data_IF_212282323787
#
_entry.id   IF_212282323787
#
_cell.length_a   1.000
_cell.length_b   1.000
_cell.length_c   1.000
_cell.angle_alpha   90.00
_cell.angle_beta   90.00
_cell.angle_gamma   90.00
#
_symmetry.space_group_name_H-M   'P 1'
#
loop_
_entity.id
_entity.type
_entity.pdbx_description
1 polymer ?
#
# COMPACT_ATOMS: atom_id res chain seq x y z
N UNK A 1 -23.17 -22.55 10.23
CA UNK A 1 -21.42 -22.49 10.20
C UNK A 1 -20.58 -23.11 11.47
N UNK A 2 -21.41 -24.42 12.29
CA UNK A 2 -21.12 -24.29 13.81
C UNK A 2 -20.07 -25.63 12.95
N UNK A 3 -20.62 -26.45 12.55
CA UNK A 3 -20.23 -28.12 11.82
C UNK A 3 -18.70 -28.14 10.84
N UNK A 4 -18.59 -26.62 10.25
CA UNK A 4 -17.20 -26.56 9.81
C UNK A 4 -16.10 -26.47 10.76
N UNK A 5 -16.39 -25.13 12.02
CA UNK A 5 -15.56 -25.36 12.78
C UNK A 5 -15.08 -26.73 13.45
N UNK A 6 -15.94 -27.00 13.49
CA UNK A 6 -15.61 -28.11 14.59
C UNK A 6 -15.17 -29.72 13.69
N UNK A 7 -14.70 -29.81 12.45
CA UNK A 7 -14.48 -30.46 11.31
C UNK A 7 -12.65 -29.87 10.81
N UNK A 8 -12.79 -28.69 10.87
CA UNK A 8 -11.64 -28.07 11.18
C UNK A 8 -10.70 -28.46 12.24
N UNK A 9 -11.38 -28.50 13.73
CA UNK A 9 -10.74 -28.78 14.68
C UNK A 9 -10.12 -30.46 14.55
N UNK A 10 -11.08 -31.52 14.45
CA UNK A 10 -10.37 -31.99 14.43
C UNK A 10 -9.42 -32.40 13.15
N UNK A 11 -9.54 -32.53 12.13
CA UNK A 11 -8.47 -32.40 11.04
C UNK A 11 -7.05 -31.75 11.51
N UNK A 12 -7.42 -31.09 12.41
CA UNK A 12 -5.60 -30.12 12.83
C UNK A 12 -5.59 -31.11 14.11
N UNK A 13 -6.34 -31.32 14.97
CA UNK A 13 -5.75 -32.48 16.04
C UNK A 13 -5.30 -33.89 15.88
N UNK A 14 -5.92 -34.13 14.68
CA UNK A 14 -5.22 -35.33 13.79
C UNK A 14 -4.09 -35.49 13.00
N UNK A 15 -3.97 -34.31 12.07
CA UNK A 15 -2.69 -34.11 10.99
C UNK A 15 -1.65 -33.34 11.94
N UNK A 16 -2.30 -32.86 13.25
CA UNK A 16 -0.53 -31.23 13.82
C UNK A 16 0.48 -32.03 13.88
N UNK A 17 0.27 -33.30 14.44
CA UNK A 17 2.22 -33.75 14.76
C UNK A 17 2.85 -34.59 14.04
N UNK A 18 1.94 -35.26 12.87
CA UNK A 18 2.40 -35.32 11.48
C UNK A 18 3.19 -34.01 10.70
N UNK A 19 2.60 -33.07 10.49
CA UNK A 19 2.60 -31.67 10.12
C UNK A 19 4.23 -31.17 10.39
N UNK A 20 3.84 -31.08 12.09
CA UNK A 20 4.76 -31.00 13.22
C UNK A 20 6.18 -31.68 13.32
N UNK A 21 6.46 -32.80 13.46
CA UNK A 21 7.27 -33.92 13.46
C UNK A 21 8.31 -34.29 12.34
N UNK A 22 7.10 -34.28 11.31
CA UNK A 22 7.98 -34.88 9.88
C UNK A 22 8.18 -33.74 8.98
N UNK A 23 7.48 -32.92 8.94
CA UNK A 23 7.57 -31.73 8.07
C UNK A 23 8.05 -30.29 8.59
N UNK A 24 8.10 -30.28 9.67
CA UNK A 24 8.99 -29.17 10.90
C UNK A 24 7.78 -27.49 10.25
N UNK A 25 6.38 -28.12 10.50
CA UNK A 25 5.87 -26.89 10.61
C UNK A 25 5.43 -26.46 12.17
N UNK A 26 4.72 -25.22 12.44
CA UNK A 26 4.75 -24.83 13.80
C UNK A 26 3.23 -24.95 13.82
N UNK A 27 2.89 -25.16 15.05
CA UNK A 27 1.34 -25.31 15.07
C UNK A 27 0.65 -23.96 14.79
N UNK A 28 1.53 -22.59 14.40
CA UNK A 28 0.77 -21.56 14.31
C UNK A 28 0.38 -21.50 12.75
N UNK A 29 1.24 -22.10 11.97
CA UNK A 29 1.26 -22.39 10.54
C UNK A 29 0.52 -22.89 10.70
N UNK A 30 0.11 -24.40 10.97
CA UNK A 30 -1.15 -25.55 10.92
C UNK A 30 -2.40 -24.82 11.05
N UNK A 31 -2.96 -23.75 12.17
CA UNK A 31 -3.91 -23.24 12.56
C UNK A 31 -4.08 -21.98 11.43
N UNK A 32 -3.48 -21.62 10.84
CA UNK A 32 -3.34 -20.28 9.98
C UNK A 32 -4.32 -20.79 9.02
N UNK A 33 -3.60 -22.39 8.51
CA UNK A 33 -4.29 -22.92 6.92
C UNK A 33 -5.53 -23.17 7.58
N UNK A 34 -6.18 -23.87 8.45
CA UNK A 34 -7.11 -24.60 8.95
C UNK A 34 -8.45 -23.89 9.18
N UNK A 35 -8.05 -22.16 9.70
CA UNK A 35 -8.79 -20.94 9.87
C UNK A 35 -9.58 -20.15 8.70
N UNK A 36 -8.91 -20.50 7.49
CA UNK A 36 -9.55 -20.35 6.35
C UNK A 36 -10.59 -21.00 5.59
N UNK A 37 -11.14 -20.80 4.94
CA UNK A 37 -12.28 -21.47 3.83
C UNK A 37 -11.71 -22.73 3.35
N UNK A 38 -12.73 -23.67 3.51
CA UNK A 38 -12.25 -24.58 3.37
C UNK A 38 -10.96 -25.02 3.89
N UNK A 39 -10.15 -25.08 4.87
CA UNK A 39 -9.02 -25.56 6.09
C UNK A 39 -8.45 -26.70 5.84
N UNK A 40 -9.79 -27.42 5.94
CA UNK A 40 -9.42 -29.30 6.44
C UNK A 40 -9.44 -29.15 4.94
N UNK A 41 -9.21 -28.59 3.69
CA UNK A 41 -9.37 -29.94 2.58
C UNK A 41 -8.07 -29.33 2.06
N UNK A 42 -7.43 -28.05 3.38
CA UNK A 42 -5.99 -27.27 2.24
C UNK A 42 -4.68 -28.04 3.44
N UNK A 43 -5.61 -27.95 4.67
CA UNK A 43 -4.41 -29.27 5.65
C UNK A 43 -4.67 -30.39 4.55
N UNK A 44 -5.26 -30.78 4.50
CA UNK A 44 -4.96 -32.57 3.90
C UNK A 44 -3.82 -32.36 2.43
N UNK A 45 -4.56 -31.16 1.62
CA UNK A 45 -3.66 -30.97 0.59
C UNK A 45 -1.99 -30.28 1.21
N UNK A 46 -1.98 -29.99 1.99
CA UNK A 46 -0.31 -30.33 2.35
C UNK A 46 0.26 -30.74 2.68
N UNK A 47 -0.48 -31.47 3.94
CA UNK A 47 0.48 -33.00 3.97
C UNK A 47 0.55 -33.88 2.67
N UNK A 48 -0.34 -34.16 1.93
CA UNK A 48 0.57 -34.52 0.71
C UNK A 48 1.05 -34.20 -0.29
N UNK A 49 1.28 -33.06 -0.52
CA UNK A 49 2.22 -32.59 -1.61
C UNK A 49 3.61 -31.92 -0.89
N UNK A 50 3.35 -31.34 0.80
CA UNK A 50 4.81 -30.45 1.05
C UNK A 50 5.69 -31.38 0.86
N UNK A 51 6.01 -32.68 1.08
CA UNK A 51 7.16 -33.66 0.88
C UNK A 51 7.92 -33.36 -0.68
N UNK A 52 6.53 -33.52 -1.71
CA UNK A 52 6.88 -33.81 -3.11
C UNK A 52 7.25 -31.92 -3.02
N UNK A 53 7.02 -31.02 -2.96
CA UNK A 53 7.25 -29.53 -3.47
C UNK A 53 8.70 -29.40 -2.86
N UNK A 54 8.67 -29.47 -1.08
CA UNK A 54 9.97 -29.37 -0.65
C UNK A 54 11.15 -30.38 -1.32
N UNK A 55 11.00 -31.43 -1.37
CA UNK A 55 11.88 -32.17 -2.00
C UNK A 55 12.61 -32.08 -3.22
N UNK A 56 11.31 -32.11 -4.43
CA UNK A 56 11.47 -32.17 -5.55
C UNK A 56 12.06 -30.65 -6.39
N UNK A 57 11.23 -30.08 -5.56
CA UNK A 57 11.35 -28.53 -6.02
C UNK A 57 11.90 -27.31 -5.48
N UNK A 58 12.75 -27.93 -4.19
CA UNK A 58 13.54 -27.27 -3.29
C UNK A 58 12.91 -25.83 -3.21
N UNK A 59 11.36 -25.89 -2.47
CA UNK A 59 10.44 -25.21 -1.67
C UNK A 59 10.93 -24.82 -0.51
N UNK A 60 10.82 -23.77 0.57
CA UNK A 60 10.22 -23.94 2.05
C UNK A 60 8.76 -24.22 2.44
N UNK A 61 8.73 -25.16 3.72
CA UNK A 61 7.92 -25.45 4.31
C UNK A 61 6.73 -24.44 4.41
N UNK A 62 7.12 -22.97 4.47
CA UNK A 62 6.59 -21.64 5.38
C UNK A 62 6.23 -21.29 4.13
N UNK A 63 6.76 -21.14 2.47
CA UNK A 63 5.77 -20.83 1.58
C UNK A 63 5.11 -21.50 0.72
N UNK A 64 4.89 -23.14 1.21
CA UNK A 64 3.97 -23.98 1.04
C UNK A 64 2.78 -23.69 1.82
N UNK A 65 2.99 -23.17 2.99
CA UNK A 65 1.99 -22.76 4.03
C UNK A 65 1.42 -21.33 3.60
N UNK A 66 2.22 -20.70 3.11
CA UNK A 66 1.76 -19.38 2.58
C UNK A 66 0.39 -19.39 1.80
N UNK A 67 0.91 -20.30 0.41
CA UNK A 67 -0.28 -20.88 -0.38
C UNK A 67 -1.49 -21.23 0.10
N UNK A 68 -1.47 -22.47 1.19
CA UNK A 68 -2.40 -23.06 1.65
C UNK A 68 -2.93 -21.88 2.54
N UNK A 69 -2.94 -21.20 3.22
CA UNK A 69 -3.54 -20.10 3.94
C UNK A 69 -4.72 -19.14 3.40
N UNK A 70 -4.61 -18.70 2.15
CA UNK A 70 -5.47 -18.31 0.84
C UNK A 70 -6.81 -19.15 0.47
N UNK A 71 -7.66 -18.07 0.78
CA UNK A 71 -8.84 -18.60 0.14
C UNK A 71 -8.46 -19.12 -1.46
N UNK A 72 -8.72 -20.59 -1.32
CA UNK A 72 -8.53 -21.71 -2.52
C UNK A 72 -7.20 -22.36 -2.45
N UNK A 73 -6.68 -21.76 -1.23
CA UNK A 73 -5.00 -22.78 -1.72
C UNK A 73 -5.13 -23.83 -1.64
N UNK A 74 -6.06 -24.96 -1.51
CA UNK A 74 -6.26 -26.11 -1.95
C UNK A 74 -5.54 -26.54 -3.83
N UNK A 75 -6.63 -25.37 -3.98
CA UNK A 75 -6.62 -25.72 -5.85
C UNK A 75 -5.08 -24.77 -6.49
N UNK A 76 -4.80 -23.74 -5.57
CA UNK A 76 -3.94 -22.97 -5.95
C UNK A 76 -2.02 -24.18 -5.86
N UNK A 77 -2.24 -24.80 -4.76
CA UNK A 77 -1.15 -25.90 -4.70
C UNK A 77 -1.36 -26.93 -5.50
N UNK A 78 -2.55 -27.52 -5.93
CA UNK A 78 -2.54 -28.15 -6.77
C UNK A 78 -2.46 -27.95 -8.18
N UNK A 79 -2.78 -27.19 -8.55
CA UNK A 79 -2.41 -26.27 -10.00
C UNK A 79 -1.15 -26.15 -10.18
N UNK A 80 -0.31 -25.64 -9.01
CA UNK A 80 1.03 -25.22 -8.73
C UNK A 80 2.47 -26.65 -8.74
N UNK A 81 1.50 -27.63 -8.19
CA UNK A 81 2.05 -28.87 -8.30
C UNK A 81 2.28 -29.78 -9.63
N UNK A 82 0.65 -29.22 -10.35
CA UNK A 82 0.73 -29.56 -12.06
C UNK A 82 1.55 -29.43 -12.58
N UNK A 83 1.63 -27.65 -13.05
CA UNK A 83 2.17 -27.19 -13.68
C UNK A 83 3.51 -26.33 -13.40
N UNK A 84 4.09 -26.28 -12.24
CA UNK A 84 5.77 -26.25 -11.89
C UNK A 84 6.60 -26.86 -12.79
N UNK A 85 6.44 -28.04 -13.69
CA UNK A 85 7.35 -28.70 -14.49
C UNK A 85 7.32 -27.81 -15.79
N UNK A 86 6.13 -28.07 -15.85
CA UNK A 86 6.00 -26.79 -17.37
C UNK A 86 6.33 -25.46 -17.15
N UNK A 87 5.67 -25.38 -16.28
CA UNK A 87 6.55 -23.58 -16.35
C UNK A 87 7.97 -23.18 -15.84
N UNK A 88 8.55 -24.10 -15.44
CA UNK A 88 10.04 -23.72 -15.12
C UNK A 88 10.84 -24.16 -16.40
N UNK A 89 10.66 -25.64 -16.77
CA UNK A 89 11.53 -26.59 -17.86
C UNK A 89 11.28 -26.15 -19.50
N UNK A 90 9.92 -25.64 -19.45
CA UNK A 90 9.51 -25.19 -20.96
C UNK A 90 9.28 -23.88 -21.01
N UNK A 91 8.98 -23.24 -20.10
CA UNK A 91 8.80 -21.90 -20.35
C UNK A 91 9.76 -21.05 -19.26
N UNK A 92 10.69 -21.66 -18.35
CA UNK A 92 11.77 -21.16 -18.11
C UNK A 92 11.40 -19.70 -16.69
N UNK A 93 10.55 -20.01 -16.13
CA UNK A 93 9.84 -19.48 -15.09
C UNK A 93 10.97 -20.22 -13.70
N UNK A 94 11.39 -19.31 -12.47
CA UNK A 94 11.82 -19.74 -11.31
C UNK A 94 10.77 -20.53 -10.60
N UNK A 95 10.56 -21.72 -9.85
CA UNK A 95 9.85 -22.07 -8.91
C UNK A 95 9.92 -20.48 -7.85
N UNK A 96 10.03 -19.74 -7.27
CA UNK A 96 9.83 -18.86 -6.96
C UNK A 96 8.48 -17.73 -7.33
N UNK A 97 9.06 -17.70 -8.77
CA UNK A 97 7.70 -17.08 -9.81
C UNK A 97 6.80 -17.89 -9.81
N UNK A 98 6.61 -18.92 -9.69
CA UNK A 98 5.29 -19.66 -9.62
C UNK A 98 4.83 -19.76 -8.69
N UNK A 99 5.10 -19.90 -7.30
CA UNK A 99 4.63 -19.69 -6.41
C UNK A 99 4.23 -18.43 -5.72
N UNK A 100 4.72 -17.38 -6.15
CA UNK A 100 4.62 -16.23 -5.98
C UNK A 100 2.82 -15.84 -6.86
N UNK A 101 2.69 -16.26 -8.16
CA UNK A 101 1.39 -16.51 -8.51
C UNK A 101 0.67 -16.82 -7.75
N UNK A 102 1.15 -18.50 -7.34
CA UNK A 102 -0.22 -19.09 -6.72
C UNK A 102 -0.41 -18.72 -5.30
N UNK A 103 0.68 -17.80 -4.77
CA UNK A 103 -0.30 -16.75 -3.66
C UNK A 103 -0.87 -15.77 -3.52
N UNK A 104 -1.33 -15.56 -4.64
CA UNK A 104 -2.15 -14.67 -4.72
C UNK A 104 -3.69 -15.09 -4.79
N UNK A 105 -4.54 -14.19 -4.32
CA UNK A 105 -5.84 -14.21 -4.60
C UNK A 105 -6.33 -14.49 -6.07
N UNK A 106 -6.68 -15.78 -6.46
CA UNK A 106 -7.02 -16.23 -7.70
C UNK A 106 -5.57 -16.98 -8.55
N UNK A 107 -4.69 -17.24 -7.75
CA UNK A 107 -3.30 -17.93 -7.89
C UNK A 107 -3.96 -18.92 -9.28
N UNK A 108 -4.43 -19.95 -8.95
CA UNK A 108 -5.20 -21.07 -9.90
C UNK A 108 -5.47 -20.79 -11.02
N UNK A 109 -6.12 -19.57 -11.29
CA UNK A 109 -6.65 -19.03 -12.55
C UNK A 109 -5.45 -18.26 -13.44
N UNK A 110 -4.60 -17.37 -12.11
CA UNK A 110 -3.15 -16.97 -12.74
C UNK A 110 -1.88 -18.05 -13.08
N UNK A 111 -2.32 -19.04 -12.63
CA UNK A 111 -1.04 -20.06 -13.13
C UNK A 111 -1.46 -20.14 -14.64
N UNK A 112 -2.77 -21.26 -15.25
CA UNK A 112 -3.40 -21.31 -15.76
C UNK A 112 -3.35 -20.34 -16.89
N UNK A 113 -3.29 -19.23 -17.05
CA UNK A 113 -3.59 -18.08 -17.58
C UNK A 113 -2.28 -18.22 -17.97
N UNK A 114 -1.29 -18.16 -17.28
CA UNK A 114 0.22 -17.95 -17.31
C UNK A 114 0.93 -18.94 -18.26
N UNK A 115 0.34 -20.78 -18.10
CA UNK A 115 0.95 -20.86 -19.21
C UNK A 115 -0.10 -21.38 -20.45
N UNK A 116 -1.00 -20.52 -20.18
CA UNK A 116 -1.44 -20.82 -21.74
C UNK A 116 -0.99 -19.48 -22.43
N UNK A 117 -0.60 -18.17 -22.17
CA UNK A 117 -0.29 -16.97 -22.71
C UNK A 117 1.21 -16.70 -22.51
N UNK A 118 1.94 -17.25 -21.68
CA UNK A 118 2.94 -16.73 -21.47
C UNK A 118 3.92 -16.88 -23.23
N UNK A 119 3.62 -18.27 -23.81
CA UNK A 119 4.28 -17.78 -25.13
C UNK A 119 4.18 -16.86 -25.98
N UNK A 120 2.87 -16.91 -26.20
CA UNK A 120 2.23 -15.70 -26.95
C UNK A 120 2.97 -14.20 -26.60
N UNK A 121 2.90 -13.84 -24.90
CA UNK A 121 3.20 -12.99 -24.76
C UNK A 121 4.79 -12.62 -24.89
N UNK A 122 5.21 -13.30 -24.69
CA UNK A 122 6.71 -13.35 -25.15
C UNK A 122 7.04 -13.33 -26.44
N UNK A 123 6.83 -14.48 -26.76
CA UNK A 123 7.26 -14.35 -28.36
C UNK A 123 6.45 -13.19 -29.40
N UNK A 124 5.39 -13.20 -29.46
CA UNK A 124 4.52 -12.57 -30.30
C UNK A 124 4.17 -11.29 -30.01
N UNK A 125 4.47 -10.57 -28.84
CA UNK A 125 4.44 -9.49 -28.00
C UNK A 125 5.89 -8.98 -27.59
N UNK A 126 6.96 -9.70 -27.56
CA UNK A 126 7.91 -9.23 -27.22
C UNK A 126 8.03 -8.80 -25.57
N UNK A 127 7.15 -9.60 -24.73
CA UNK A 127 7.45 -9.26 -23.19
C UNK A 127 8.51 -10.22 -22.37
N UNK A 128 9.25 -9.55 -21.53
CA UNK A 128 10.08 -10.49 -20.66
C UNK A 128 9.29 -11.55 -19.83
N UNK A 129 9.51 -12.73 -19.29
CA UNK A 129 8.93 -13.28 -18.65
C UNK A 129 8.57 -12.82 -17.31
N UNK A 130 9.55 -11.86 -16.75
CA UNK A 130 9.31 -10.94 -15.60
C UNK A 130 8.51 -10.07 -15.70
N UNK A 131 7.86 -9.72 -16.67
CA UNK A 131 6.59 -8.78 -16.87
C UNK A 131 5.58 -9.28 -17.08
N UNK A 132 5.46 -10.69 -17.39
CA UNK A 132 4.37 -11.43 -17.01
C UNK A 132 4.33 -11.88 -15.98
N UNK A 133 5.38 -12.34 -14.80
CA UNK A 133 5.22 -12.79 -13.90
C UNK A 133 4.42 -11.24 -12.59
N UNK A 134 4.83 -10.49 -13.04
CA UNK A 134 4.55 -9.14 -12.32
C UNK A 134 3.11 -8.70 -12.38
N UNK A 135 2.79 -9.36 -14.07
CA UNK A 135 1.12 -8.84 -13.98
C UNK A 135 0.25 -10.00 -13.50
N UNK A 136 0.76 -11.36 -13.61
CA UNK A 136 0.09 -12.07 -13.11
C UNK A 136 -0.26 -12.45 -11.74
N UNK A 137 1.14 -11.96 -10.80
CA UNK A 137 0.65 -11.63 -9.49
C UNK A 137 -0.22 -10.29 -9.00
N UNK A 138 -0.20 -9.73 -9.51
CA UNK A 138 -1.11 -8.27 -9.43
C UNK A 138 -1.95 -8.13 -9.72
N UNK A 139 -2.38 -8.23 -10.91
CA UNK A 139 -3.83 -8.04 -12.21
C UNK A 139 -4.21 -10.02 -12.03
N UNK A 140 -3.85 -10.44 -12.21
CA UNK A 140 -3.89 -11.62 -12.14
C UNK A 140 -4.43 -12.07 -13.46
N UNK A 141 -5.23 -12.82 -13.57
CA UNK A 141 -6.26 -13.47 -14.81
C UNK A 141 -6.98 -12.35 -15.93
N UNK A 142 -7.42 -11.95 -15.27
CA UNK A 142 -8.06 -10.62 -16.37
C UNK A 142 -7.10 -9.60 -16.50
N UNK A 143 -5.72 -9.34 -16.00
CA UNK A 143 -4.88 -8.52 -16.24
C UNK A 143 -4.31 -9.06 -17.68
N UNK A 144 -3.70 -10.25 -17.42
CA UNK A 144 -3.25 -10.89 -18.50
C UNK A 144 -3.70 -10.93 -19.91
N UNK A 145 -5.72 -11.50 -19.77
CA UNK A 145 -5.97 -11.59 -20.88
C UNK A 145 -6.29 -10.13 -22.15
N UNK A 146 -6.68 -9.30 -20.72
CA UNK A 146 -6.63 -7.80 -21.12
C UNK A 146 -4.73 -7.40 -21.60
N UNK A 147 -3.46 -7.19 -21.40
CA UNK A 147 -2.66 -7.16 -22.08
C UNK A 147 -2.80 -7.98 -23.53
N UNK A 148 -2.92 -9.32 -23.37
CA UNK A 148 -2.93 -9.90 -24.82
C UNK A 148 -4.21 -9.02 -26.16
N UNK A 149 -5.05 -8.59 -25.60
CA UNK A 149 -5.61 -8.30 -26.69
C UNK A 149 -5.55 -6.37 -26.50
N UNK A 150 -5.05 -5.85 -25.82
CA UNK A 150 -4.95 -4.48 -25.45
C UNK A 150 -3.76 -3.67 -26.52
N UNK A 151 -2.49 -5.02 -25.73
CA UNK A 151 -0.89 -4.46 -26.14
C UNK A 151 -0.84 -3.45 -27.08
N UNK A 152 -0.86 -4.56 -28.25
CA UNK A 152 -0.51 -3.97 -29.74
C UNK A 152 -1.31 -2.29 -29.92
N UNK A 153 -2.55 -2.77 -30.06
CA UNK A 153 -3.13 -1.39 -29.64
C UNK A 153 -2.63 0.01 -28.89
N UNK A 154 -2.67 -0.45 -27.43
CA UNK A 154 -2.09 0.74 -26.72
C UNK A 154 -0.23 1.25 -27.63
N UNK A 155 0.29 0.32 -27.68
CA UNK A 155 1.92 0.51 -28.15
C UNK A 155 2.04 1.04 -29.66
N UNK A 156 0.97 0.48 -30.72
CA UNK A 156 0.86 0.82 -31.90
C UNK A 156 0.13 2.19 -32.63
N UNK A 157 -1.08 2.71 -31.67
CA UNK A 157 -1.98 3.56 -32.18
C UNK A 157 -2.01 4.67 -30.91
N UNK A 158 -1.79 4.08 -30.00
CA UNK A 158 -1.91 5.28 -28.70
C UNK A 158 -0.30 5.75 -28.26
N UNK A 159 0.75 5.18 -28.79
CA UNK A 159 2.49 5.14 -28.70
C UNK A 159 2.54 4.76 -27.46
N UNK A 160 1.91 3.82 -26.63
CA UNK A 160 2.55 3.83 -25.41
C UNK A 160 3.48 2.88 -25.49
N UNK A 161 4.70 2.58 -24.21
CA UNK A 161 6.00 1.83 -25.04
C UNK A 161 5.10 0.57 -23.65
N UNK A 162 5.63 -0.83 -24.13
CA UNK A 162 5.24 -2.09 -23.67
C UNK A 162 5.74 -1.55 -21.96
N UNK A 163 6.83 -1.29 -21.15
CA UNK A 163 6.90 -0.98 -19.84
C UNK A 163 5.75 0.03 -19.18
N UNK A 164 4.91 0.84 -20.31
CA UNK A 164 3.74 1.69 -19.48
C UNK A 164 2.38 0.92 -19.27
N UNK A 165 2.32 0.24 -20.77
CA UNK A 165 1.56 -0.85 -20.27
C UNK A 165 1.14 -2.02 -19.48
N UNK A 166 2.46 -2.36 -18.85
CA UNK A 166 2.64 -3.46 -17.73
C UNK A 166 2.55 -3.08 -16.57
N UNK A 167 2.83 -1.34 -16.47
CA UNK A 167 2.94 -0.65 -15.25
C UNK A 167 1.50 -0.79 -14.79
N UNK A 168 0.57 -0.34 -15.52
CA UNK A 168 -1.16 -0.31 -15.88
C UNK A 168 -1.72 -1.70 -15.64
N UNK A 169 -0.79 -3.10 -15.93
CA UNK A 169 -1.82 -4.03 -15.81
C UNK A 169 -1.08 -4.88 -14.17
N UNK A 170 -0.09 -4.79 -14.08
CA UNK A 170 0.44 -5.25 -13.07
C UNK A 170 0.01 -4.69 -11.34
N UNK A 171 -0.81 -3.97 -11.34
CA UNK A 171 -2.11 -3.65 -10.42
C UNK A 171 -3.76 -3.85 -10.27
N UNK A 172 -3.83 -4.12 -8.72
CA UNK A 172 -5.27 -4.29 -8.33
C UNK A 172 -5.99 -3.90 -9.50
N UNK A 173 -6.52 -4.32 -10.29
CA UNK A 173 -7.63 -3.74 -11.15
C UNK A 173 -6.96 -3.67 -12.54
N UNK A 174 -6.04 -4.00 -12.90
CA UNK A 174 -5.31 -3.74 -13.94
C UNK A 174 -6.06 -4.09 -15.36
N UNK A 175 -6.62 -5.11 -15.62
CA UNK A 175 -7.73 -5.06 -16.72
C UNK A 175 -8.72 -3.66 -17.30
N UNK A 176 -9.38 -3.34 -15.68
CA UNK A 176 -10.16 -2.12 -15.41
C UNK A 176 -9.35 -0.85 -16.20
N UNK A 177 -8.33 -0.88 -15.81
CA UNK A 177 -7.37 0.63 -15.67
C UNK A 177 -6.90 0.45 -17.23
N UNK A 178 -6.14 -0.91 -17.92
CA UNK A 178 -5.86 -0.84 -19.19
C UNK A 178 -7.45 -0.41 -20.52
N UNK A 179 -8.48 -0.81 -19.79
CA UNK A 179 -9.59 -0.28 -20.70
C UNK A 179 -10.22 0.71 -20.19
N UNK A 180 -9.85 1.51 -19.70
CA UNK A 180 -10.11 3.03 -19.17
C UNK A 180 -8.77 3.22 -19.60
N UNK A 181 -7.75 3.29 -20.03
CA UNK A 181 -6.47 4.06 -20.74
C UNK A 181 -7.20 4.17 -22.18
N UNK A 182 -7.72 2.88 -22.96
CA UNK A 182 -7.91 2.63 -24.32
C UNK A 182 -9.06 3.74 -24.39
N UNK A 183 -9.98 3.98 -23.59
CA UNK A 183 -11.37 4.79 -24.32
C UNK A 183 -10.70 6.46 -23.37
N UNK A 184 -9.73 6.48 -22.68
CA UNK A 184 -9.87 7.99 -22.08
C UNK A 184 -8.43 8.58 -23.22
N UNK A 185 -7.39 8.02 -22.95
CA UNK A 185 -6.12 8.89 -23.32
C UNK A 185 -6.54 9.68 -24.92
N UNK A 186 -7.01 9.35 -25.80
CA UNK A 186 -7.42 10.24 -26.87
C UNK A 186 -8.02 11.63 -26.40
N UNK A 187 -8.95 11.29 -25.30
CA UNK A 187 -9.90 12.30 -25.01
C UNK A 187 -9.06 13.06 -24.10
N UNK A 188 -8.18 12.67 -22.82
CA UNK A 188 -7.35 13.38 -22.44
C UNK A 188 -6.15 14.17 -22.89
N UNK A 189 -5.81 13.40 -24.02
CA UNK A 189 -4.53 14.38 -24.55
C UNK A 189 -4.99 15.00 -25.16
N UNK A 190 -5.88 14.86 -26.28
CA UNK A 190 -6.68 15.84 -27.46
C UNK A 190 -7.39 17.08 -27.03
N UNK A 191 -8.47 17.08 -25.75
CA UNK A 191 -9.12 17.68 -25.03
C UNK A 191 -8.82 18.21 -23.65
N UNK A 192 -8.12 17.58 -23.43
CA UNK A 192 -7.54 18.23 -22.06
C UNK A 192 -6.04 18.66 -21.71
N UNK A 193 -5.35 18.40 -23.06
CA UNK A 193 -3.89 18.77 -22.99
C UNK A 193 -2.82 17.75 -21.98
N UNK A 194 -3.09 16.84 -21.50
CA UNK A 194 -2.26 15.89 -20.78
C UNK A 194 -1.76 14.75 -21.51
N UNK A 195 -0.78 14.72 -21.02
CA UNK A 195 0.25 13.79 -21.52
C UNK A 195 0.33 12.29 -21.69
N UNK A 196 0.95 11.54 -22.31
CA UNK A 196 0.20 10.13 -22.04
C UNK A 196 1.07 9.85 -20.86
N UNK A 197 2.52 10.19 -20.55
CA UNK A 197 3.08 10.14 -19.21
C UNK A 197 2.26 10.07 -18.14
N UNK A 198 1.61 11.54 -18.25
CA UNK A 198 0.80 11.73 -17.09
C UNK A 198 -0.48 11.00 -16.57
N UNK A 199 -1.35 10.68 -18.07
CA UNK A 199 -2.55 9.77 -18.29
C UNK A 199 -1.90 8.19 -17.32
N UNK A 200 -1.09 7.68 -18.23
CA UNK A 200 -0.13 6.48 -17.09
C UNK A 200 0.03 6.52 -16.09
N UNK A 201 0.64 7.66 -15.26
CA UNK A 201 0.85 7.62 -14.27
C UNK A 201 -0.38 8.10 -12.96
N UNK A 202 -1.25 8.62 -13.58
CA UNK A 202 -3.18 7.84 -13.30
C UNK A 202 -3.03 6.49 -12.80
N UNK A 203 -3.26 6.07 -14.22
CA UNK A 203 -3.58 4.36 -14.32
C UNK A 203 -2.80 3.56 -14.07
N UNK A 204 -1.84 4.02 -13.41
CA UNK A 204 -0.24 2.69 -13.05
C UNK A 204 -0.32 2.42 -11.27
N UNK A 205 -1.66 3.44 -10.68
CA UNK A 205 -2.06 3.30 -9.27
C UNK A 205 -3.09 2.64 -8.81
N UNK A 206 -3.29 2.07 -7.59
CA UNK A 206 -4.60 1.02 -7.25
C UNK A 206 -5.92 2.28 -7.57
N UNK A 207 -7.00 2.06 -8.00
CA UNK A 207 -8.03 2.42 -8.48
C UNK A 207 -7.86 3.63 -9.77
N UNK A 208 -6.70 3.21 -10.59
CA UNK A 208 -6.25 4.04 -11.36
C UNK A 208 -7.37 4.52 -12.45
N UNK A 209 -8.06 3.18 -12.59
CA UNK A 209 -9.52 3.45 -13.62
C UNK A 209 -10.94 4.43 -13.13
N UNK A 210 -10.74 4.14 -11.79
CA UNK A 210 -11.92 5.43 -11.12
C UNK A 210 -11.26 6.94 -11.23
N UNK A 211 -9.63 7.05 -10.83
CA UNK A 211 -9.09 8.30 -10.81
C UNK A 211 -9.46 9.05 -12.40
N UNK A 212 -9.51 8.01 -13.65
CA UNK A 212 -8.86 8.83 -15.04
C UNK A 212 -10.49 9.31 -15.21
N UNK A 213 -11.17 8.87 -14.53
CA UNK A 213 -12.66 9.42 -15.28
C UNK A 213 -13.01 10.33 -14.16
N UNK A 214 -12.42 10.37 -13.11
CA UNK A 214 -12.65 11.68 -12.05
C UNK A 214 -12.05 12.97 -12.93
N UNK A 215 -10.66 12.52 -13.10
CA UNK A 215 -10.05 13.63 -13.97
C UNK A 215 -10.39 14.14 -15.14
N UNK A 216 -10.98 13.41 -15.95
CA UNK A 216 -12.14 13.63 -17.15
C UNK A 216 -13.38 14.65 -16.71
N UNK A 217 -13.58 13.87 -15.90
CA UNK A 217 -14.80 14.82 -15.12
C UNK A 217 -14.92 16.13 -14.88
N UNK A 218 -14.10 16.34 -13.70
CA UNK A 218 -13.54 17.54 -12.80
C UNK A 218 -12.43 18.61 -13.44
N UNK A 219 -11.22 18.05 -14.39
CA UNK A 219 -9.96 18.60 -14.76
C UNK A 219 -10.59 19.77 -15.30
N UNK A 220 -11.62 20.34 -16.33
CA UNK A 220 -11.91 21.61 -16.61
C UNK A 220 -12.53 22.54 -15.70
N UNK A 221 -13.24 21.95 -14.46
CA UNK A 221 -13.64 22.80 -13.09
C UNK A 221 -12.50 23.25 -12.53
N UNK A 222 -12.35 22.28 -12.16
CA UNK A 222 -10.34 22.46 -11.64
C UNK A 222 -9.59 22.93 -12.05
N UNK A 223 -9.73 23.12 -12.87
CA UNK A 223 -8.41 24.22 -13.76
C UNK A 223 -9.20 25.79 -13.78
N UNK A 224 -10.53 26.09 -14.32
CA UNK A 224 -11.28 26.78 -14.87
C UNK A 224 -11.28 27.89 -13.83
N UNK A 225 -12.24 27.02 -12.76
CA UNK A 225 -12.87 28.06 -11.92
C UNK A 225 -11.98 28.11 -10.45
N UNK A 226 -11.45 27.05 -10.22
CA UNK A 226 -10.78 26.76 -8.84
C UNK A 226 -8.69 27.30 -9.18
N UNK A 227 -8.03 27.83 -10.31
CA UNK A 227 -7.19 27.58 -10.33
C UNK A 227 -5.86 26.70 -10.66
N UNK A 228 -6.74 25.36 -10.57
CA UNK A 228 -5.36 24.67 -10.67
C UNK A 228 -4.83 24.21 -11.67
N UNK A 229 -3.26 23.87 -11.91
CA UNK A 229 -2.70 23.44 -13.54
C UNK A 229 -3.38 22.02 -13.50
N UNK A 230 -3.09 21.52 -15.19
CA UNK A 230 -3.17 20.11 -14.96
C UNK A 230 -2.33 18.77 -14.38
N UNK A 231 -1.08 19.92 -13.81
CA UNK A 231 0.09 19.04 -13.04
C UNK A 231 -0.21 18.79 -12.12
N UNK A 232 -1.18 20.09 -11.25
CA UNK A 232 -1.60 19.51 -9.87
C UNK A 232 -2.68 18.70 -9.67
N UNK A 233 -3.72 18.45 -10.57
CA UNK A 233 -4.67 17.76 -10.68
C UNK A 233 -4.11 16.30 -10.90
N UNK A 234 -3.01 16.40 -11.83
CA UNK A 234 -2.52 14.55 -12.23
C UNK A 234 -1.54 14.08 -10.95
N UNK A 235 -0.79 15.07 -10.16
CA UNK A 235 -0.71 15.11 -8.70
C UNK A 235 -1.35 14.20 -7.96
N UNK A 236 -2.20 14.80 -8.25
CA UNK A 236 -3.74 14.90 -6.88
C UNK A 236 -4.38 12.99 -7.29
N UNK A 237 -4.58 12.80 -8.47
CA UNK A 237 -4.86 12.10 -8.95
C UNK A 237 -4.14 10.41 -9.04
N UNK A 238 -3.21 10.86 -9.19
CA UNK A 238 -1.90 9.10 -9.68
C UNK A 238 -1.68 9.30 -7.93
N UNK A 239 -2.48 9.29 -6.64
CA UNK A 239 -2.10 8.74 -5.39
C UNK A 239 -2.72 7.39 -5.08
N UNK A 240 -2.85 7.12 -4.41
CA UNK A 240 -3.62 5.88 -4.23
C UNK A 240 -4.43 6.43 -3.64
N UNK A 241 -6.34 6.42 -3.94
CA UNK A 241 -7.37 7.03 -3.37
C UNK A 241 -7.17 8.50 -4.19
N UNK A 242 -6.81 8.69 -5.24
CA UNK A 242 -6.78 10.09 -6.14
C UNK A 242 -8.44 10.81 -7.04
N UNK A 243 -8.80 9.14 -6.88
CA UNK A 243 -10.82 10.35 -6.91
C UNK A 243 -11.07 10.32 -6.12
N UNK A 244 -11.14 10.26 -4.54
CA UNK A 244 -11.57 10.63 -3.48
C UNK A 244 -10.88 12.06 -3.09
N UNK A 245 -9.39 11.96 -3.67
CA UNK A 245 -8.75 13.11 -3.25
C UNK A 245 -8.95 14.42 -3.99
N UNK A 246 -8.93 14.08 -5.01
CA UNK A 246 -10.05 15.04 -6.21
C UNK A 246 -11.65 15.68 -6.14
N UNK A 247 -12.20 15.41 -5.71
CA UNK A 247 -13.53 15.00 -5.14
C UNK A 247 -13.72 15.96 -3.80
N UNK A 248 -12.39 15.60 -2.74
CA UNK A 248 -12.54 16.28 -2.05
C UNK A 248 -11.57 17.88 -1.68
N UNK A 249 -10.89 18.11 -3.04
CA UNK A 249 -10.07 19.34 -3.33
C UNK A 249 -11.66 19.92 -3.94
N UNK A 250 -12.40 19.29 -4.96
CA UNK A 250 -13.37 19.92 -5.79
C UNK A 250 -14.93 20.98 -4.53
N UNK A 251 -14.88 19.98 -3.54
CA UNK A 251 -15.71 20.58 -2.26
C UNK A 251 -14.89 21.26 -1.53
N UNK A 252 -13.68 21.35 -1.15
CA UNK A 252 -13.47 22.11 0.19
C UNK A 252 -12.49 22.99 -0.49
N UNK A 253 -11.59 22.66 -1.46
CA UNK A 253 -10.68 24.38 -1.87
C UNK A 253 -11.22 25.69 -1.97
N UNK A 254 -13.03 25.85 -2.47
CA UNK A 254 -13.46 27.04 -2.39
C UNK A 254 -13.34 27.53 -0.97
N UNK A 255 -13.72 26.21 0.03
CA UNK A 255 -14.15 26.99 1.45
C UNK A 255 -12.85 27.03 2.29
N UNK A 256 -11.79 26.42 2.17
CA UNK A 256 -10.04 26.53 2.46
C UNK A 256 -10.24 27.78 2.18
N UNK A 257 -10.02 28.30 0.92
CA UNK A 257 -9.68 29.45 0.48
C UNK A 257 -10.52 30.86 0.77
N UNK A 258 -11.70 30.67 0.88
CA UNK A 258 -12.02 31.71 1.49
C UNK A 258 -12.13 31.94 3.12
N UNK A 259 -12.03 31.23 4.01
CA UNK A 259 -12.76 30.90 5.51
C UNK A 259 -11.39 30.51 5.93
N UNK A 260 -10.45 30.42 5.34
CA UNK A 260 -8.28 29.97 6.30
C UNK A 260 -7.37 30.51 5.25
N UNK A 261 -7.87 31.31 4.14
CA UNK A 261 -6.77 32.03 3.10
C UNK A 261 -5.59 30.67 2.97
N UNK A 262 -6.56 29.71 2.81
CA UNK A 262 -5.25 28.73 2.36
C UNK A 262 -5.26 28.34 0.99
N UNK A 263 -4.01 28.92 -0.37
CA UNK A 263 -3.70 28.36 -1.52
C UNK A 263 -3.82 27.36 -2.19
N UNK A 264 -4.25 27.63 -3.19
CA UNK A 264 -4.56 26.50 -4.16
C UNK A 264 -3.06 25.52 -3.72
N UNK A 265 -1.90 25.59 -3.99
CA UNK A 265 -0.94 25.08 -4.09
C UNK A 265 -0.89 24.14 -2.46
N UNK A 266 -1.10 24.92 -1.25
CA UNK A 266 -1.40 24.12 0.08
C UNK A 266 -2.53 23.24 -0.03
N UNK A 267 -3.34 23.28 -0.38
CA UNK A 267 -4.85 22.19 -0.58
C UNK A 267 -4.13 21.18 -1.06
N UNK A 268 -3.02 21.42 -2.53
CA UNK A 268 -2.84 20.36 -3.55
C UNK A 268 -2.03 19.89 -2.40
N UNK A 269 -0.43 20.33 -2.01
CA UNK A 269 0.26 19.70 -1.16
C UNK A 269 -0.33 18.59 0.21
N UNK A 270 -1.46 18.95 0.47
CA UNK A 270 -1.89 17.69 1.69
C UNK A 270 -2.87 16.99 0.62
N UNK A 271 -3.85 16.83 -0.70
CA UNK A 271 -4.40 16.47 -1.35
C UNK A 271 -3.99 15.57 -2.42
N UNK A 272 -2.38 15.32 -2.35
CA UNK A 272 -1.05 14.93 -3.55
C UNK A 272 -0.46 13.63 -2.59
N UNK A 273 -0.98 13.95 -1.09
CA UNK A 273 -0.34 12.45 -0.49
C UNK A 273 -1.53 11.16 -0.07
N UNK A 274 -0.81 10.03 0.23
CA UNK A 274 -1.62 8.84 0.44
C UNK A 274 -2.47 9.03 1.92
N UNK A 275 -3.57 9.50 1.54
CA UNK A 275 -4.95 9.76 2.69
C UNK A 275 -5.49 10.85 2.46
N UNK A 276 -5.12 11.75 1.37
CA UNK A 276 -5.07 13.29 0.89
C UNK A 276 -6.57 13.57 1.44
N UNK A 277 -7.57 12.89 1.15
CA UNK A 277 -8.88 13.03 1.06
C UNK A 277 -8.98 13.66 3.26
N UNK A 278 -8.53 12.37 3.46
CA UNK A 278 -8.91 12.87 5.02
C UNK A 278 -8.26 13.62 5.81
N UNK A 279 -6.81 13.95 5.04
CA UNK A 279 -6.12 14.84 5.20
C UNK A 279 -6.99 16.38 5.37
N UNK A 280 -7.45 16.48 4.10
CA UNK A 280 -8.16 17.83 3.96
C UNK A 280 -9.50 17.60 4.81
N UNK A 281 -9.97 16.82 4.85
CA UNK A 281 -11.22 16.81 5.85
C UNK A 281 -11.16 17.42 7.08
N UNK A 282 -9.76 16.67 7.63
CA UNK A 282 -9.17 16.76 9.11
C UNK A 282 -9.17 18.65 8.84
N UNK A 283 -8.14 18.89 8.25
CA UNK A 283 -7.54 20.27 8.11
C UNK A 283 -8.88 21.20 8.15
N UNK A 284 -10.17 21.02 7.42
CA UNK A 284 -11.21 21.45 7.25
C UNK A 284 -11.84 21.85 8.98
N UNK A 285 -11.58 20.59 9.62
CA UNK A 285 -12.41 20.74 10.81
C UNK A 285 -11.46 21.54 12.10
N UNK A 286 -9.95 21.19 12.03
CA UNK A 286 -8.89 21.14 12.94
C UNK A 286 -8.62 22.33 13.10
N UNK A 287 -8.55 22.91 11.60
CA UNK A 287 -7.53 24.55 11.09
C UNK A 287 -7.75 25.18 12.35
N UNK A 288 -9.35 25.93 12.42
CA UNK A 288 -9.96 27.09 13.24
C UNK A 288 -9.59 26.62 14.74
N UNK A 289 -9.57 25.60 15.20
CA UNK A 289 -9.04 25.59 16.87
C UNK A 289 -7.75 25.30 17.14
N UNK A 290 -7.12 24.20 15.83
CA UNK A 290 -5.68 24.70 15.96
C UNK A 290 -4.81 26.31 15.67
N UNK A 291 -5.31 26.97 14.90
CA UNK A 291 -4.84 28.71 15.25
C UNK A 291 -5.68 29.22 16.16
N UNK A 292 -6.79 29.29 16.42
CA UNK A 292 -7.29 30.55 17.04
C UNK A 292 -7.03 29.84 18.47
N UNK A 293 -7.29 28.45 19.52
CA UNK A 293 -6.88 28.19 20.22
C UNK A 293 -5.15 27.90 21.03
N UNK A 294 -4.24 27.48 20.03
CA UNK A 294 -3.46 26.72 20.15
C UNK A 294 -2.14 27.77 19.47
N UNK A 295 -2.05 28.77 18.78
CA UNK A 295 -1.15 29.90 17.97
C UNK A 295 -0.82 29.25 17.07
N UNK A 296 -1.00 28.35 16.05
CA UNK A 296 -0.07 27.80 14.77
C UNK A 296 -0.93 28.70 13.87
N UNK A 297 0.01 28.79 13.13
CA UNK A 297 -0.13 29.33 11.97
C UNK A 297 -1.04 28.47 10.76
N UNK A 298 -1.70 28.99 9.82
CA UNK A 298 -2.40 27.87 8.80
C UNK A 298 -1.19 27.01 7.63
N UNK A 299 0.00 27.61 7.63
CA UNK A 299 0.79 26.98 6.91
C UNK A 299 1.72 25.92 7.86
N UNK A 300 1.71 26.39 9.06
CA UNK A 300 2.29 25.10 10.59
C UNK A 300 1.37 23.87 10.07
N UNK A 301 0.26 23.95 9.93
CA UNK A 301 -1.01 23.17 9.70
C UNK A 301 -1.29 22.25 8.94
N UNK A 302 -0.64 22.83 7.72
CA UNK A 302 -0.26 22.41 6.21
C UNK A 302 0.60 21.84 6.26
N UNK A 303 1.92 21.95 6.71
CA UNK A 303 3.19 21.27 6.84
C UNK A 303 2.70 19.94 7.61
N UNK A 304 2.65 19.76 8.89
CA UNK A 304 2.18 18.36 9.04
C UNK A 304 1.17 17.50 8.28
N UNK A 305 0.05 18.81 7.54
CA UNK A 305 -0.99 17.44 6.74
C UNK A 305 -0.45 16.89 5.84
N UNK A 306 0.40 17.78 5.54
CA UNK A 306 0.86 17.15 3.88
C UNK A 306 2.02 15.75 3.67
N UNK A 307 2.24 15.63 4.89
CA UNK A 307 2.57 14.26 5.36
C UNK A 307 2.22 12.71 5.26
N UNK A 308 2.53 12.07 5.02
CA UNK A 308 1.78 10.56 5.25
C UNK A 308 0.88 10.43 6.95
N UNK A 309 0.71 10.15 6.72
CA UNK A 309 -0.40 10.14 8.16
C UNK A 309 -0.46 11.50 8.54
N UNK A 310 -0.58 12.73 7.82
CA UNK A 310 -1.10 13.75 8.11
C UNK A 310 -2.42 13.64 9.09
N UNK A 311 -3.59 13.21 8.30
CA UNK A 311 -5.06 13.12 9.40
C UNK A 311 -4.32 13.02 10.80
N UNK A 312 -3.63 11.80 11.23
CA UNK A 312 -3.42 11.38 12.81
C UNK A 312 -2.15 12.50 13.32
N UNK A 313 -1.44 12.72 12.24
CA UNK A 313 -0.27 14.07 13.23
C UNK A 313 -1.21 14.92 13.62
N UNK A 314 -2.21 15.44 12.76
CA UNK A 314 -3.21 16.85 13.24
C UNK A 314 -4.20 16.62 14.51
N UNK A 315 -4.76 14.94 14.37
CA UNK A 315 -5.01 14.99 15.55
C UNK A 315 -4.61 14.76 16.95
N UNK A 316 -3.45 14.15 16.74
CA UNK A 316 -2.41 14.10 18.01
C UNK A 316 -1.97 15.39 18.31
N UNK A 317 -1.47 16.06 17.84
CA UNK A 317 -1.26 17.54 17.60
C UNK A 317 -2.39 18.54 18.36
N UNK A 318 -3.23 18.47 18.03
CA UNK A 318 -4.87 19.10 18.91
C UNK A 318 -4.81 18.12 19.98
N UNK A 319 -4.43 17.43 20.31
CA UNK A 319 -4.82 16.64 21.57
C UNK A 319 -3.55 16.98 22.76
N UNK A 320 -2.40 16.94 22.05
CA UNK A 320 -0.76 16.84 22.46
C UNK A 320 -0.14 18.21 22.78
N UNK A 321 -0.21 18.87 21.88
CA UNK A 321 0.01 20.61 21.83
C UNK A 321 0.35 20.83 23.07
N UNK A 322 -1.19 21.20 23.84
CA UNK A 322 -1.36 22.00 25.08
C UNK A 322 -0.82 21.60 26.06
N UNK A 323 -0.78 19.66 26.35
CA UNK A 323 0.36 19.17 27.77
C UNK A 323 1.76 19.41 27.61
N UNK A 324 2.62 19.38 26.12
CA UNK A 324 3.63 19.36 25.50
C UNK A 324 4.19 20.57 25.98
N UNK A 325 3.36 21.94 25.74
CA UNK A 325 3.89 23.11 26.18
C UNK A 325 3.78 23.83 26.88
N UNK A 326 2.53 23.65 27.79
CA UNK A 326 2.46 23.83 29.16
C UNK A 326 3.08 22.95 30.41
N UNK A 327 3.01 21.82 30.34
CA UNK A 327 4.11 20.45 31.19
C UNK A 327 5.59 20.52 31.07
N UNK A 328 5.47 20.52 29.90
CA UNK A 328 6.74 20.11 29.29
C UNK A 328 7.70 21.01 28.56
N UNK A 329 7.22 22.08 28.16
CA UNK A 329 7.89 23.63 28.04
C UNK A 329 8.48 23.46 26.62
N UNK A 330 8.16 22.60 25.43
CA UNK A 330 8.06 22.63 24.40
C UNK A 330 7.35 23.87 23.79
N UNK A 331 7.99 24.10 22.68
CA UNK A 331 7.93 25.65 21.84
C UNK A 331 6.81 24.57 20.92
N UNK A 332 6.18 25.31 20.10
CA UNK A 332 5.01 25.26 19.36
C UNK A 332 5.68 24.97 18.01
N UNK A 333 6.63 25.31 17.67
CA UNK A 333 7.65 25.25 16.56
C UNK A 333 8.55 24.13 16.61
N UNK A 334 8.81 23.34 17.85
CA UNK A 334 9.40 22.31 17.87
C UNK A 334 8.38 20.67 17.92
N UNK A 335 6.84 21.08 18.42
CA UNK A 335 5.88 20.08 18.01
C UNK A 335 5.35 20.20 16.99
N UNK A 336 5.43 21.21 16.15
CA UNK A 336 4.98 21.27 14.51
C UNK A 336 6.61 20.30 13.76
N UNK A 337 7.55 20.62 14.07
CA UNK A 337 8.93 19.85 13.56
C UNK A 337 8.78 18.79 13.86
N UNK A 338 8.44 18.29 14.70
CA UNK A 338 8.07 16.49 15.34
C UNK A 338 7.12 15.86 14.37
N UNK A 339 5.91 16.48 14.39
CA UNK A 339 4.53 16.34 13.78
C UNK A 339 4.59 16.39 12.44
N UNK A 340 5.70 17.53 11.94
CA UNK A 340 5.70 17.09 10.22
C UNK A 340 6.68 15.79 9.77
N UNK A 341 7.40 15.22 10.52
CA UNK A 341 7.94 13.90 10.06
C UNK A 341 7.01 12.67 9.69
N UNK A 342 7.41 11.69 8.65
CA UNK A 342 7.27 10.59 8.97
C UNK A 342 6.95 9.59 10.04
N UNK A 343 5.58 9.44 10.62
CA UNK A 343 5.61 8.66 11.36
C UNK A 343 5.66 9.70 13.02
N UNK A 344 4.95 11.32 12.49
CA UNK A 344 4.75 12.04 13.64
C UNK A 344 3.82 11.84 14.68
N UNK A 345 2.91 11.46 14.38
CA UNK A 345 2.36 10.94 15.54
C UNK A 345 2.72 10.32 16.24
N UNK A 346 2.90 8.72 15.85
CA UNK A 346 3.81 8.22 16.61
C UNK A 346 5.32 8.22 17.77
N UNK A 347 5.97 9.20 16.74
CA UNK A 347 6.74 10.30 17.40
C UNK A 347 6.60 10.87 18.65
N UNK A 348 5.34 11.64 18.55
CA UNK A 348 4.90 12.58 19.56
C UNK A 348 4.30 11.97 20.80
N UNK A 349 3.38 10.95 20.36
CA UNK A 349 2.97 9.74 22.05
C UNK A 349 4.00 9.20 22.60
N UNK A 350 5.34 9.05 21.58
CA UNK A 350 6.45 8.27 22.26
C UNK A 350 7.11 9.52 23.32
N UNK A 351 7.06 10.32 22.67
CA UNK A 351 7.72 11.69 23.46
C UNK A 351 6.84 12.39 24.47
N UNK A 352 5.56 12.10 24.79
CA UNK A 352 4.68 12.10 25.62
C UNK A 352 5.42 11.36 26.74
N UNK A 353 5.00 10.23 26.45
CA UNK A 353 5.36 8.91 27.80
C UNK A 353 6.85 8.74 27.83
N UNK A 354 8.03 9.19 27.29
CA UNK A 354 9.34 8.93 27.66
C UNK A 354 9.78 10.11 28.26
N UNK A 355 9.47 11.08 28.01
CA UNK A 355 10.18 12.96 28.04
C UNK A 355 10.12 12.61 29.16
N UNK A 356 9.86 12.93 30.43
CA UNK A 356 9.60 12.85 31.88
C UNK A 356 11.14 12.46 32.35
N UNK A 357 10.63 10.92 32.11
CA UNK A 357 11.77 9.56 32.32
C UNK A 357 12.62 9.93 31.94
N UNK A 358 13.50 10.29 30.53
CA UNK A 358 14.57 10.45 29.66
C UNK A 358 15.13 12.29 30.31
N UNK A 359 13.84 12.79 31.54
CA UNK A 359 14.65 14.26 31.47
C UNK A 359 15.01 14.09 32.94
N UNK A 360 13.61 13.58 33.78
CA UNK A 360 14.11 13.41 35.27
C UNK A 360 14.77 12.19 35.86
N UNK A 361 15.06 11.45 35.44
CA UNK A 361 15.27 10.09 35.81
C UNK A 361 16.82 9.77 35.02
N UNK A 362 16.97 10.60 33.74
CA UNK A 362 18.19 10.24 33.17
C UNK A 362 18.73 11.59 32.80
N UNK A 363 18.53 12.67 33.18
CA UNK A 363 19.35 14.16 33.46
C UNK A 363 19.64 14.44 31.59
N UNK A 364 18.56 14.02 30.42
CA UNK A 364 18.75 14.66 29.52
C UNK A 364 18.00 16.20 29.30
N UNK A 365 18.42 16.67 28.42
CA UNK A 365 17.98 18.10 28.65
C UNK A 365 16.93 17.98 27.64
N UNK A 366 15.63 18.73 27.50
CA UNK A 366 14.72 19.17 26.84
C UNK A 366 14.98 18.52 25.32
N UNK A 367 16.52 20.01 25.03
CA UNK A 367 16.70 20.18 23.41
C UNK A 367 16.94 19.08 23.01
N UNK A 368 18.11 18.63 23.57
CA UNK A 368 18.59 16.65 23.58
C UNK A 368 17.74 15.70 23.26
N UNK A 369 16.63 15.83 23.53
CA UNK A 369 15.62 14.73 23.43
C UNK A 369 14.83 15.07 22.18
N UNK A 370 14.22 16.66 22.16
CA UNK A 370 13.77 16.90 21.09
C UNK A 370 14.43 16.60 20.00
N UNK A 371 15.91 16.79 19.49
CA UNK A 371 16.71 16.96 18.29
C UNK A 371 16.59 15.29 18.34
N UNK A 372 16.55 14.41 19.05
CA UNK A 372 16.39 12.94 19.22
C UNK A 372 14.86 12.04 17.94
N UNK A 373 14.01 13.43 18.98
CA UNK A 373 12.37 13.01 17.89
C UNK A 373 12.48 13.35 17.21
N UNK A 374 13.18 14.69 16.85
CA UNK A 374 12.79 15.26 15.26
C UNK A 374 13.52 14.98 14.38
N UNK A 375 14.46 13.66 14.30
CA UNK A 375 15.29 13.22 13.13
C UNK A 375 14.42 11.62 12.66
N UNK A 376 14.82 12.02 11.36
CA UNK A 376 14.04 9.87 10.40
C UNK A 376 14.16 8.91 11.57
N UNK A 377 13.15 8.66 11.87
CA UNK A 377 12.51 7.29 12.72
C UNK A 377 12.70 8.12 14.32
N UNK A 378 12.72 9.28 14.74
CA UNK A 378 12.77 9.24 16.16
C UNK A 378 12.25 8.66 17.12
N UNK A 379 10.91 7.48 16.44
CA UNK A 379 10.37 7.00 17.80
C UNK A 379 10.97 6.12 18.23
N UNK A 380 11.88 5.32 17.17
CA UNK A 380 12.67 4.41 17.42
C UNK A 380 14.02 4.80 17.98
N UNK A 381 14.63 6.01 17.70
CA UNK A 381 15.72 6.63 18.20
C UNK A 381 15.31 6.72 19.51
N UNK A 382 14.13 7.58 20.13
CA UNK A 382 14.06 7.65 21.77
C UNK A 382 13.59 6.39 22.25
N UNK A 383 13.42 5.22 21.72
CA UNK A 383 12.82 3.78 22.54
C UNK A 383 14.37 3.49 22.58
N UNK A 384 15.43 3.38 21.93
CA UNK A 384 16.81 2.53 21.86
C UNK A 384 17.37 3.68 22.56
N UNK A 385 17.83 4.93 23.09
CA UNK A 385 17.94 5.70 24.35
C UNK A 385 17.60 5.35 25.52
N UNK A 386 16.03 5.08 25.41
CA UNK A 386 15.57 4.87 26.57
C UNK A 386 16.31 3.49 27.06
N UNK A 387 15.75 2.32 26.28
CA UNK A 387 16.57 1.42 26.63
C UNK A 387 17.74 1.05 26.81
N UNK A 388 18.61 2.33 26.27
CA UNK A 388 20.16 1.70 26.65
C UNK A 388 20.39 2.54 28.47
N UNK A 389 19.78 3.57 28.24
CA UNK A 389 20.09 4.40 29.73
C UNK A 389 18.88 3.78 30.84
N UNK A 390 17.45 2.85 30.55
CA UNK A 390 17.41 2.06 31.33
C UNK A 390 18.17 0.79 31.64
N UNK A 391 19.27 0.12 31.12
CA UNK A 391 19.94 -1.12 31.37
C UNK A 391 21.16 -0.96 32.92
N UNK A 392 20.61 -1.81 33.93
CA UNK A 392 21.27 -1.80 34.97
C UNK A 392 22.87 -1.71 34.68
N UNK A 393 24.16 -0.86 35.46
CA UNK A 393 25.51 -1.05 35.06
C UNK A 393 26.03 -2.21 35.20
N UNK A 394 26.31 -3.19 34.51
CA UNK A 394 27.11 -4.46 34.69
C UNK A 394 28.17 -4.35 35.60
N UNK A 395 28.36 -3.18 36.02
CA UNK A 395 29.67 -3.06 37.33
C UNK A 395 28.85 -2.93 38.45
N UNK A 396 27.93 -2.98 38.93
CA UNK A 396 27.04 -3.03 40.21
C UNK A 396 26.55 -4.35 40.65
#
# INVERSE_FOLDING_TARGET
>A
SHGSSKQALETVQRLLPGLCNDHGLTPAQVVAVASNKGGKQALETVRQLLPRLCHDHGLTPERVVAIASHDGGKQALETMQRLLPELCNDHGLMPDQVMTIAGNKGGKQALETVRRLLPQLCHDHGLTTDQVVAIACNGGKQALEAVQRLLRLLCKDYGLTQNQVVAIASNSGGKQALEAVQRLLPLLCKDHGLTRNQVVAIASNSGGNQALKTVKELLPELCKEHGLTSNQVVAIASNNGGKQALRAVQRLLPILRKEHDLTPEQVVAIASNSGGRQALETVQRLLPGLCNDHGLTPGQVVTIASNNGGKQALETVQRLLPVLCADYGLSQEQVVAIASNSGGRQVLETLQRLLPVLCKDHGLTLDQVVAIASNGGGRQALERVFAQLSRPDPAL
#
